data_IF_219956053471
#
_entry.id   IF_219956053471
#
_cell.length_a   1.000
_cell.length_b   1.000
_cell.length_c   1.000
_cell.angle_alpha   90.00
_cell.angle_beta   90.00
_cell.angle_gamma   90.00
#
_symmetry.space_group_name_H-M   'P 1'
#
loop_
_entity.id
_entity.type
_entity.pdbx_description
1 polymer ?
#
# COMPACT_ATOMS: atom_id res chain seq x y z
N UNK A 1 -2.57 23.35 19.35
CA UNK A 1 -3.48 22.74 20.65
C UNK A 1 -3.51 21.78 20.96
N UNK A 2 -3.32 20.98 21.97
CA UNK A 2 -2.19 19.92 21.86
C UNK A 2 -3.55 18.75 22.24
N UNK A 3 -4.02 18.57 20.83
CA UNK A 3 -5.32 17.57 21.24
C UNK A 3 -5.09 17.18 18.90
N UNK A 4 -4.43 17.95 18.42
CA UNK A 4 -4.19 18.04 17.37
C UNK A 4 -3.25 17.69 16.51
N UNK A 5 -2.29 16.81 15.88
CA UNK A 5 -1.38 17.15 15.18
C UNK A 5 -1.15 16.75 13.95
N UNK A 6 -0.08 17.16 13.31
CA UNK A 6 0.10 16.69 11.55
C UNK A 6 1.61 16.88 11.41
N UNK A 7 2.21 16.02 10.77
CA UNK A 7 3.12 15.70 10.33
C UNK A 7 3.33 14.97 9.05
N UNK A 8 3.55 15.53 8.25
CA UNK A 8 3.44 15.01 6.56
C UNK A 8 4.40 15.01 5.87
N UNK A 9 5.54 14.13 5.21
CA UNK A 9 6.71 14.55 4.88
C UNK A 9 6.51 14.48 3.19
N UNK A 10 6.25 15.67 2.38
CA UNK A 10 6.27 15.65 0.85
C UNK A 10 7.55 15.40 0.20
N UNK A 11 8.03 14.14 -0.40
CA UNK A 11 9.15 13.50 -1.03
C UNK A 11 9.33 13.94 -2.33
N UNK A 12 10.27 14.36 -2.81
CA UNK A 12 10.73 14.63 -4.55
C UNK A 12 11.27 13.73 -4.99
N UNK A 13 11.30 13.18 -6.21
CA UNK A 13 11.70 12.11 -6.80
C UNK A 13 12.68 12.41 -7.71
N UNK A 14 13.73 12.54 -8.55
CA UNK A 14 14.67 12.77 -9.43
C UNK A 14 15.09 11.57 -10.04
N UNK A 15 14.79 10.80 -11.50
CA UNK A 15 15.11 9.76 -11.71
C UNK A 15 16.25 10.48 -13.04
N UNK A 16 17.36 10.64 -12.81
CA UNK A 16 18.66 10.77 -13.59
C UNK A 16 18.47 12.40 -14.45
N UNK A 17 18.45 11.98 -15.93
CA UNK A 17 17.94 13.22 -16.65
C UNK A 17 16.33 13.35 -17.49
N UNK A 18 15.75 11.86 -16.82
CA UNK A 18 14.50 11.84 -16.79
C UNK A 18 13.11 13.08 -16.15
N UNK A 19 12.34 13.23 -16.97
CA UNK A 19 11.20 14.58 -16.03
C UNK A 19 10.82 13.57 -14.86
N UNK A 20 10.74 13.87 -13.79
CA UNK A 20 10.07 13.49 -12.56
C UNK A 20 8.82 14.23 -12.16
N UNK A 21 8.34 14.66 -13.22
CA UNK A 21 7.73 16.30 -13.01
C UNK A 21 6.31 15.12 -12.54
N UNK A 22 5.61 14.53 -13.36
CA UNK A 22 4.59 13.81 -13.15
C UNK A 22 4.19 13.16 -11.37
N UNK A 23 4.99 12.27 -11.61
CA UNK A 23 5.55 11.45 -10.35
C UNK A 23 5.28 12.42 -9.05
N UNK A 24 6.73 13.80 -9.41
CA UNK A 24 6.29 14.26 -7.87
C UNK A 24 5.02 15.09 -7.64
N UNK A 25 4.10 15.29 -8.63
CA UNK A 25 2.74 15.79 -9.12
C UNK A 25 1.91 14.57 -8.34
N UNK A 26 1.90 13.78 -8.51
CA UNK A 26 1.05 12.30 -7.79
C UNK A 26 1.50 12.52 -6.45
N UNK A 27 2.62 12.48 -5.84
CA UNK A 27 3.00 12.13 -4.72
C UNK A 27 2.35 13.74 -3.70
N UNK A 28 2.62 14.61 -4.46
CA UNK A 28 1.82 16.37 -4.07
C UNK A 28 0.44 16.10 -4.45
N UNK A 29 0.15 15.43 -5.27
CA UNK A 29 -1.67 15.07 -4.81
C UNK A 29 -2.05 14.37 -3.57
N UNK A 30 -1.61 13.40 -3.51
CA UNK A 30 -1.55 12.38 -2.47
C UNK A 30 -1.01 12.94 -1.11
N UNK A 31 0.18 13.94 -1.09
CA UNK A 31 -0.06 14.58 0.12
C UNK A 31 -0.76 15.74 0.58
N UNK A 32 -1.89 16.27 -0.73
CA UNK A 32 -2.61 17.38 -0.24
C UNK A 32 -4.08 16.61 0.20
N UNK A 33 -3.93 15.27 -0.32
CA UNK A 33 -5.33 14.32 -0.11
C UNK A 33 -5.28 14.54 1.56
N UNK A 34 -4.25 13.84 2.26
CA UNK A 34 -3.86 13.65 3.55
C UNK A 34 -3.76 15.00 4.13
N UNK A 35 -3.53 16.28 3.85
CA UNK A 35 -3.60 17.28 4.80
C UNK A 35 -4.95 17.72 4.68
N UNK A 36 -5.71 17.88 3.75
CA UNK A 36 -7.12 18.00 3.22
C UNK A 36 -7.96 16.94 4.25
N UNK A 37 -7.70 15.97 4.50
CA UNK A 37 -8.62 14.67 5.25
C UNK A 37 -8.33 15.34 6.58
N UNK A 38 -6.97 15.44 6.93
CA UNK A 38 -6.89 16.14 8.40
C UNK A 38 -7.27 17.37 8.44
N UNK A 39 -7.13 18.74 7.92
CA UNK A 39 -8.07 20.03 8.04
C UNK A 39 -9.50 19.06 8.24
N UNK A 40 -10.19 18.49 7.12
CA UNK A 40 -11.52 18.24 7.48
C UNK A 40 -12.02 17.29 8.43
N UNK A 41 -11.79 16.96 9.09
CA UNK A 41 -11.58 16.17 10.09
C UNK A 41 -11.56 17.02 11.42
N UNK A 42 -10.40 17.88 11.77
CA UNK A 42 -10.37 18.62 12.71
C UNK A 42 -11.28 19.82 12.59
N UNK A 43 -11.53 20.73 11.95
CA UNK A 43 -12.36 21.11 11.48
C UNK A 43 -14.13 20.90 11.63
N UNK A 44 -14.27 19.62 11.43
CA UNK A 44 -15.39 19.13 11.61
C UNK A 44 -16.06 18.05 12.43
N UNK A 45 -15.99 16.58 12.76
CA UNK A 45 -16.44 15.68 13.05
C UNK A 45 -15.71 15.72 14.86
N UNK A 46 -14.62 16.26 14.77
CA UNK A 46 -13.32 16.13 16.39
C UNK A 46 -13.27 17.57 16.39
N UNK A 47 -13.75 18.85 15.91
CA UNK A 47 -13.53 19.92 16.24
C UNK A 47 -14.14 20.41 17.77
N UNK A 48 -13.00 20.78 18.38
CA UNK A 48 -13.47 21.39 20.06
C UNK A 48 -12.17 20.25 21.03
N UNK A 49 -12.80 19.47 21.11
CA UNK A 49 -12.53 18.43 22.16
C UNK A 49 -12.00 17.17 21.66
N UNK A 50 -12.21 16.59 20.34
CA UNK A 50 -11.15 15.48 19.40
C UNK A 50 -9.94 14.76 19.57
N UNK A 51 -9.30 14.16 19.73
CA UNK A 51 -8.26 13.95 19.20
C UNK A 51 -7.98 12.99 17.98
N UNK A 52 -6.59 13.81 17.04
CA UNK A 52 -6.31 13.36 15.93
C UNK A 52 -4.85 13.64 15.85
N UNK A 53 -3.99 12.79 15.23
CA UNK A 53 -2.79 13.12 14.59
C UNK A 53 -2.80 12.31 13.93
N UNK A 54 -2.03 12.83 12.47
CA UNK A 54 -1.79 12.12 11.34
C UNK A 54 0.23 11.89 11.14
N UNK A 55 0.75 11.34 11.28
CA UNK A 55 2.11 11.18 10.69
C UNK A 55 2.24 10.54 9.60
N UNK A 56 2.87 10.82 8.35
CA UNK A 56 3.54 10.24 7.24
C UNK A 56 4.80 10.54 7.21
N UNK A 57 5.54 9.50 6.65
CA UNK A 57 6.75 9.34 6.35
C UNK A 57 7.10 8.41 5.07
N UNK A 58 8.59 8.46 4.95
CA UNK A 58 8.56 7.74 3.13
C UNK A 58 9.98 7.10 3.40
N UNK A 59 9.88 5.90 2.92
CA UNK A 59 11.12 5.00 2.95
C UNK A 59 11.38 4.36 1.08
N UNK A 60 12.61 4.34 0.77
CA UNK A 60 12.79 3.82 -0.62
C UNK A 60 13.27 2.29 -0.21
N UNK A 61 12.13 1.88 -0.88
CA UNK A 61 11.72 -0.12 -0.65
C UNK A 61 12.50 -0.82 -2.06
N UNK A 62 12.38 0.11 -3.13
CA UNK A 62 13.42 -0.47 -4.29
C UNK A 62 14.16 0.39 -5.19
N UNK A 63 15.17 0.26 -5.37
CA UNK A 63 16.42 0.88 -6.03
C UNK A 63 17.26 0.09 -6.87
N UNK A 64 16.47 0.15 -8.08
CA UNK A 64 17.44 -1.49 -8.90
C UNK A 64 17.37 -0.76 -9.98
N UNK A 65 18.36 -1.49 -10.62
CA UNK A 65 18.46 -0.87 -12.62
C UNK A 65 17.04 -0.09 -12.78
N UNK A 66 15.33 -0.82 -13.27
CA UNK A 66 14.62 -0.64 -13.49
C UNK A 66 13.53 0.35 -12.40
N UNK A 67 13.28 -0.19 -11.66
CA UNK A 67 12.74 0.25 -10.62
C UNK A 67 13.11 1.11 -9.13
N UNK A 68 12.60 1.84 -9.23
CA UNK A 68 12.41 3.19 -8.23
C UNK A 68 11.16 3.08 -7.25
N UNK A 69 11.04 2.10 -5.89
CA UNK A 69 9.87 2.13 -5.48
C UNK A 69 9.43 3.06 -4.45
N UNK A 70 9.17 4.52 -3.93
CA UNK A 70 8.93 5.02 -2.97
C UNK A 70 8.12 4.61 -1.93
N UNK A 71 7.91 4.24 -0.62
CA UNK A 71 6.57 4.07 -0.45
C UNK A 71 6.44 4.75 1.41
N UNK A 72 5.23 5.36 0.94
CA UNK A 72 4.83 6.29 2.10
C UNK A 72 4.16 5.56 3.09
N UNK A 73 4.27 5.48 4.39
CA UNK A 73 3.57 5.46 5.58
C UNK A 73 2.85 6.12 6.38
N UNK A 74 1.82 5.85 6.32
CA UNK A 74 0.83 7.03 7.17
C UNK A 74 0.40 6.26 8.37
N UNK A 75 0.55 6.67 9.28
CA UNK A 75 -0.02 6.58 10.93
C UNK A 75 -1.78 7.60 11.17
N UNK A 76 -2.72 7.15 11.23
CA UNK A 76 -3.72 8.40 12.08
C UNK A 76 -4.15 7.51 13.11
N UNK A 77 -4.24 8.85 14.07
CA UNK A 77 -3.98 8.52 15.25
C UNK A 77 -5.77 9.20 15.63
N UNK A 78 -6.94 8.20 16.35
CA UNK A 78 -7.92 8.66 17.27
C UNK A 78 -7.76 8.17 18.57
N UNK A 79 -8.84 7.25 18.49
CA UNK A 79 -8.66 6.27 19.52
C UNK A 79 -7.86 5.03 19.60
N UNK A 80 -7.79 4.44 18.62
CA UNK A 80 -6.38 3.25 18.03
C UNK A 80 -5.92 4.46 16.83
N UNK A 81 -4.64 3.72 16.69
CA UNK A 81 -3.94 3.69 15.44
C UNK A 81 -4.34 3.07 14.32
N UNK A 82 -4.85 3.55 13.10
CA UNK A 82 -4.41 3.14 11.53
C UNK A 82 -3.35 3.01 11.05
N UNK A 83 -2.55 2.05 10.43
CA UNK A 83 -1.96 2.54 9.01
C UNK A 83 -1.96 2.03 7.74
N UNK A 84 -1.66 2.68 7.03
CA UNK A 84 -2.32 2.64 5.96
C UNK A 84 -0.63 3.16 4.96
N UNK A 85 -0.63 2.05 3.37
CA UNK A 85 0.69 2.38 2.60
C UNK A 85 0.26 2.64 1.37
N UNK A 86 0.91 3.88 0.71
CA UNK A 86 0.93 4.40 -0.51
C UNK A 86 1.95 4.12 -1.02
N UNK A 87 2.66 3.24 -2.22
CA UNK A 87 3.85 2.95 -2.73
C UNK A 87 3.49 3.46 -4.10
N UNK A 88 4.66 4.63 -4.80
CA UNK A 88 5.14 4.98 -6.25
C UNK A 88 6.28 3.98 -6.61
N UNK A 89 5.99 3.49 -7.34
CA UNK A 89 6.57 2.53 -8.03
C UNK A 89 6.86 2.80 -9.53
N UNK A 90 8.01 3.60 -9.86
CA UNK A 90 8.36 4.30 -11.07
C UNK A 90 9.20 3.29 -11.84
N UNK A 91 8.92 3.20 -13.48
CA UNK A 91 9.84 3.00 -14.04
C UNK A 91 10.91 3.68 -14.48
N UNK A 92 12.01 3.66 -14.41
CA UNK A 92 13.24 4.28 -14.65
C UNK A 92 13.84 4.75 -15.93
N UNK A 93 13.44 4.32 -16.67
CA UNK A 93 13.40 4.15 -18.29
C UNK A 93 12.75 5.55 -19.00
N UNK A 94 11.13 5.76 -18.40
CA UNK A 94 9.90 6.19 -18.33
C UNK A 94 10.07 7.47 -17.88
N UNK A 95 10.56 7.37 -16.34
CA UNK A 95 10.05 8.59 -15.58
C UNK A 95 8.42 8.71 -14.95
N UNK A 96 8.00 7.44 -15.65
CA UNK A 96 6.50 7.00 -14.97
C UNK A 96 6.14 6.07 -13.57
N UNK A 97 4.96 6.48 -13.05
CA UNK A 97 4.39 5.72 -12.19
C UNK A 97 4.21 4.22 -12.86
N UNK A 98 4.41 3.09 -12.19
CA UNK A 98 3.66 1.76 -13.13
C UNK A 98 2.37 0.89 -12.59
N UNK A 99 1.58 1.07 -13.30
CA UNK A 99 0.33 0.27 -11.99
C UNK A 99 0.49 -1.56 -11.97
N UNK A 100 -0.23 -2.22 -11.74
CA UNK A 100 -0.33 -3.62 -11.74
C UNK A 100 -0.92 -3.70 -13.31
N UNK A 101 -1.69 -3.14 -13.51
CA UNK A 101 -1.95 -3.33 -14.93
C UNK A 101 -1.01 -3.30 -15.74
N UNK A 102 -0.14 -1.94 -15.99
CA UNK A 102 0.47 -1.90 -16.84
C UNK A 102 1.80 -2.91 -16.53
N UNK A 103 2.00 -3.38 -15.43
CA UNK A 103 2.89 -4.99 -15.43
C UNK A 103 2.36 -5.88 -16.19
N UNK A 104 1.05 -6.23 -15.90
CA UNK A 104 0.60 -7.43 -16.35
C UNK A 104 -0.43 -7.12 -17.79
N UNK A 105 0.32 -6.13 -18.15
CA UNK A 105 -0.80 -5.92 -19.82
C UNK A 105 -1.01 -6.87 -20.85
N UNK A 106 0.09 -7.91 -20.69
CA UNK A 106 -0.70 -9.15 -21.44
C UNK A 106 -0.92 -10.32 -20.97
N UNK A 107 -1.28 -10.11 -19.88
CA UNK A 107 -1.79 -11.30 -19.12
C UNK A 107 -3.24 -10.92 -18.19
N UNK A 108 -4.47 -11.11 -19.01
CA UNK A 108 -5.75 -10.79 -18.54
C UNK A 108 -6.26 -10.99 -17.36
N UNK A 109 -5.75 -12.52 -16.96
CA UNK A 109 -6.53 -13.08 -15.54
C UNK A 109 -5.47 -12.84 -14.31
N UNK A 110 -4.51 -11.90 -14.74
CA UNK A 110 -3.50 -11.72 -13.12
C UNK A 110 -4.22 -11.26 -12.03
N UNK A 111 -5.35 -10.64 -12.39
CA UNK A 111 -6.30 -10.28 -10.80
C UNK A 111 -6.38 -11.57 -10.42
N UNK A 112 -6.96 -12.42 -10.61
CA UNK A 112 -7.13 -13.75 -10.44
C UNK A 112 -5.84 -14.93 -9.81
N UNK A 113 -4.80 -14.43 -10.77
CA UNK A 113 -3.47 -15.06 -10.28
C UNK A 113 -3.24 -15.15 -9.21
N UNK A 114 -3.37 -13.70 -9.17
CA UNK A 114 -2.22 -13.29 -8.18
C UNK A 114 -3.15 -13.53 -6.63
N UNK A 115 -4.61 -13.04 -6.52
CA UNK A 115 -5.48 -13.37 -5.97
C UNK A 115 -5.33 -14.77 -4.83
N UNK A 116 -5.63 -15.55 -5.98
CA UNK A 116 -5.80 -17.12 -5.92
C UNK A 116 -4.30 -17.32 -5.01
N UNK A 117 -3.04 -16.91 -5.39
CA UNK A 117 -2.08 -16.89 -4.67
C UNK A 117 -1.55 -16.37 -3.35
N UNK A 118 -2.30 -14.98 -3.19
CA UNK A 118 -2.32 -14.17 -1.91
C UNK A 118 -3.09 -15.44 -0.68
N UNK A 119 -4.55 -15.60 -1.09
CA UNK A 119 -5.47 -16.59 -0.58
C UNK A 119 -4.51 -17.88 0.00
N UNK A 120 -4.08 -18.84 -0.91
CA UNK A 120 -3.56 -20.02 -0.70
C UNK A 120 -2.13 -19.69 0.26
N UNK A 121 -1.30 -18.20 0.53
CA UNK A 121 -0.33 -18.33 1.23
C UNK A 121 -0.82 -17.62 2.58
N UNK A 122 -2.43 -16.93 2.77
CA UNK A 122 -3.37 -16.11 3.85
C UNK A 122 -3.46 -17.77 4.95
N UNK A 123 -3.63 -19.06 3.90
CA UNK A 123 -4.05 -20.13 4.25
C UNK A 123 -2.95 -21.04 4.89
N UNK A 124 -2.20 -20.64 4.38
CA UNK A 124 -0.75 -21.47 5.11
C UNK A 124 0.07 -21.04 6.44
N UNK A 125 -0.19 -18.97 6.33
CA UNK A 125 0.31 -18.60 7.21
C UNK A 125 -0.25 -18.68 8.54
N UNK A 126 -1.90 -18.83 8.02
CA UNK A 126 -3.13 -19.13 9.38
C UNK A 126 -2.68 -20.76 10.05
N UNK A 127 -2.35 -21.48 9.12
CA UNK A 127 -2.07 -23.08 9.87
C UNK A 127 -1.08 -23.32 10.01
N UNK A 128 0.14 -22.27 10.05
CA UNK A 128 1.42 -22.29 10.82
C UNK A 128 1.49 -21.45 11.92
N UNK A 129 0.82 -20.44 12.48
CA UNK A 129 0.62 -19.90 13.49
C UNK A 129 -0.83 -19.40 14.02
N UNK A 130 -1.78 -19.59 14.56
CA UNK A 130 -2.79 -19.60 15.19
C UNK A 130 -3.12 -18.03 15.60
N UNK A 131 -2.15 -17.26 15.62
CA UNK A 131 -2.00 -16.12 15.95
C UNK A 131 -2.17 -15.32 14.69
N UNK A 132 -1.96 -15.42 13.74
CA UNK A 132 -2.19 -15.03 12.39
C UNK A 132 -3.84 -15.29 11.85
N UNK A 133 -4.50 -14.16 11.64
CA UNK A 133 -6.01 -14.16 11.19
C UNK A 133 -5.83 -13.66 9.63
N UNK A 134 -6.68 -13.81 9.07
CA UNK A 134 -7.04 -12.89 7.68
C UNK A 134 -8.66 -12.83 7.54
N UNK A 135 -9.53 -12.22 7.16
CA UNK A 135 -10.43 -11.92 6.73
C UNK A 135 -11.06 -13.14 5.25
N UNK A 136 -10.45 -14.02 5.50
CA UNK A 136 -10.67 -15.22 4.70
C UNK A 136 -11.18 -16.52 5.35
N UNK A 137 -11.92 -17.32 4.47
CA UNK A 137 -12.34 -18.61 4.76
C UNK A 137 -13.04 -18.34 6.64
N UNK A 138 -13.76 -17.05 6.91
CA UNK A 138 -14.12 -16.73 8.28
C UNK A 138 -15.02 -17.80 8.26
N UNK A 139 -16.54 -18.29 7.74
CA UNK A 139 -17.19 -18.94 7.64
C UNK A 139 -18.75 -17.94 7.63
N UNK A 140 -19.43 -18.15 9.20
CA UNK A 140 -20.37 -17.54 8.64
C UNK A 140 -20.20 -15.86 8.76
N UNK A 141 -19.45 -15.49 8.62
CA UNK A 141 -18.58 -13.93 8.58
C UNK A 141 -18.67 -13.55 6.78
N UNK A 142 -18.81 -14.73 5.94
CA UNK A 142 -17.80 -14.37 4.75
C UNK A 142 -18.21 -13.26 4.12
N UNK A 143 -18.70 -12.85 4.27
CA UNK A 143 -19.47 -11.08 4.03
C UNK A 143 -18.31 -10.43 3.01
N UNK A 144 -17.53 -10.57 4.19
CA UNK A 144 -16.31 -9.59 4.74
C UNK A 144 -14.98 -10.29 4.04
N UNK A 145 -15.36 -11.30 3.54
CA UNK A 145 -13.82 -12.00 3.58
C UNK A 145 -13.47 -11.60 1.97
N UNK A 146 -11.86 -11.34 1.68
CA UNK A 146 -10.93 -11.00 0.74
C UNK A 146 -11.69 -12.46 -0.20
N UNK A 147 -11.87 -11.53 -1.30
CA UNK A 147 -12.64 -12.40 -2.45
C UNK A 147 -11.06 -12.04 -3.36
N UNK A 148 -10.99 -10.99 -4.11
CA UNK A 148 -9.85 -10.74 -5.28
C UNK A 148 -9.20 -9.04 -4.95
N UNK A 149 -7.49 -8.95 -5.49
CA UNK A 149 -7.20 -7.86 -5.24
C UNK A 149 -8.00 -7.02 -6.55
N UNK A 150 -8.33 -5.17 -6.27
CA UNK A 150 -8.71 -4.73 -7.39
C UNK A 150 -7.62 -4.43 -8.62
N UNK A 151 -6.45 -4.40 -8.52
CA UNK A 151 -5.47 -4.23 -9.22
C UNK A 151 -4.79 -2.61 -9.02
N UNK A 152 -5.59 -1.86 -7.44
CA UNK A 152 -5.14 -0.52 -7.06
C UNK A 152 -3.91 -0.71 -6.04
N UNK A 153 -3.66 -2.17 -5.47
CA UNK A 153 -3.21 -2.69 -4.35
C UNK A 153 -2.14 -1.75 -4.55
N UNK A 154 -0.90 -0.91 -3.53
CA UNK A 154 0.23 -0.70 -3.27
C UNK A 154 1.22 -2.06 -3.50
N UNK A 155 1.99 -2.43 -4.51
CA UNK A 155 3.05 -3.12 -4.42
C UNK A 155 4.58 -2.23 -4.87
N UNK A 156 5.74 -3.14 -4.53
CA UNK A 156 6.96 -3.21 -4.78
C UNK A 156 7.58 -4.17 -5.35
N UNK A 157 9.24 -4.06 -5.85
CA UNK A 157 10.08 -5.90 -5.75
C UNK A 157 10.91 -5.72 -4.66
N UNK A 158 10.86 -6.32 -3.98
CA UNK A 158 11.63 -7.08 -3.14
C UNK A 158 13.36 -6.84 -3.53
N UNK A 159 14.36 -7.55 -2.91
CA UNK A 159 15.63 -7.70 -3.37
C UNK A 159 15.87 -8.76 -4.36
N UNK A 160 15.34 -9.77 -4.02
CA UNK A 160 15.26 -11.10 -4.96
C UNK A 160 14.70 -10.23 -6.36
N UNK A 161 13.78 -9.28 -6.76
CA UNK A 161 12.74 -9.15 -8.06
C UNK A 161 11.36 -9.71 -7.87
N UNK A 162 11.06 -9.93 -6.53
CA UNK A 162 9.89 -10.39 -6.85
C UNK A 162 8.94 -9.01 -6.22
N UNK A 163 7.90 -9.28 -7.11
CA UNK A 163 6.49 -8.46 -6.79
C UNK A 163 6.20 -8.80 -5.35
N UNK A 164 5.59 -7.90 -4.45
CA UNK A 164 5.44 -7.69 -3.11
C UNK A 164 4.03 -6.79 -2.98
N UNK A 165 2.90 -7.31 -2.74
CA UNK A 165 1.51 -6.48 -2.83
C UNK A 165 1.45 -6.41 -1.08
N UNK A 166 1.17 -5.20 -0.98
CA UNK A 166 0.76 -4.48 0.44
C UNK A 166 -0.71 -4.23 0.66
N UNK A 167 -1.35 -4.35 1.75
CA UNK A 167 -2.43 -3.93 2.34
C UNK A 167 -2.59 -3.35 3.28
N UNK A 168 -3.15 -2.31 3.66
CA UNK A 168 -3.36 -1.24 4.91
C UNK A 168 -4.33 -2.32 5.66
N UNK A 169 -3.79 -1.64 6.73
CA UNK A 169 -4.29 -2.15 7.89
C UNK A 169 -5.84 -2.45 8.03
N UNK A 170 -6.87 -3.23 8.65
CA UNK A 170 -7.87 -3.40 8.21
C UNK A 170 -8.52 -3.94 7.05
N UNK A 171 -7.48 -4.26 6.42
CA UNK A 171 -8.43 -4.38 4.58
C UNK A 171 -8.38 -5.73 4.47
N UNK A 172 -7.55 -6.61 4.78
CA UNK A 172 -8.20 -8.19 4.57
C UNK A 172 -7.20 -8.96 5.87
N UNK A 173 -7.37 -8.30 6.94
CA UNK A 173 -6.69 -8.87 8.41
C UNK A 173 -7.05 -7.75 9.81
N UNK A 174 -7.32 -8.34 10.66
CA UNK A 174 -7.67 -7.54 11.90
C UNK A 174 -6.55 -6.58 12.33
N UNK A 175 -6.99 -5.46 12.78
CA UNK A 175 -5.85 -4.46 13.21
C UNK A 175 -4.45 -4.58 13.62
N UNK A 176 -4.55 -5.99 14.73
CA UNK A 176 -3.34 -5.95 16.02
C UNK A 176 -2.21 -7.10 14.52
N UNK A 177 -2.65 -6.90 13.34
CA UNK A 177 -1.59 -7.63 12.29
C UNK A 177 -1.43 -6.69 11.33
N UNK A 178 -1.70 -5.09 11.49
CA UNK A 178 -0.72 -4.20 10.98
C UNK A 178 -1.04 -4.34 9.61
N UNK A 179 -0.49 -3.60 8.94
CA UNK A 179 -0.48 -3.59 7.70
C UNK A 179 0.80 -4.82 7.50
N UNK A 180 0.20 -5.91 6.04
CA UNK A 180 0.06 -7.17 5.93
C UNK A 180 0.97 -7.07 4.04
N UNK A 181 1.52 -7.65 4.25
CA UNK A 181 2.98 -7.85 2.85
C UNK A 181 2.58 -9.44 2.34
N UNK A 182 2.53 -9.86 0.93
CA UNK A 182 2.08 -10.30 0.42
C UNK A 182 3.39 -10.79 -1.14
N UNK A 183 4.35 -11.82 -0.96
CA UNK A 183 5.23 -12.03 -1.62
C UNK A 183 4.77 -12.94 -2.74
N UNK A 184 4.56 -12.83 -4.04
CA UNK A 184 4.51 -13.59 -5.28
C UNK A 184 5.59 -14.02 -6.23
N UNK A 185 5.37 -15.31 -5.96
CA UNK A 185 6.40 -16.02 -6.50
C UNK A 185 6.79 -16.06 -8.10
N UNK A 186 7.88 -15.94 -8.80
CA UNK A 186 7.77 -15.74 -10.35
C UNK A 186 7.22 -17.12 -10.91
N UNK A 187 7.22 -17.87 -9.98
CA UNK A 187 5.81 -18.98 -10.93
C UNK A 187 4.22 -18.75 -11.17
N UNK A 188 4.12 -17.62 -10.66
CA UNK A 188 3.12 -16.35 -10.49
C UNK A 188 3.21 -15.46 -11.54
N UNK A 189 4.08 -14.73 -11.42
CA UNK A 189 4.27 -13.65 -11.99
C UNK A 189 4.66 -13.43 -13.39
N UNK A 190 5.54 -14.57 -13.54
CA UNK A 190 6.72 -14.58 -14.21
C UNK A 190 7.64 -14.18 -14.46
N UNK A 191 9.11 -14.42 -15.75
CA UNK A 191 10.27 -13.32 -15.29
C UNK A 191 10.34 -11.85 -16.17
N UNK A 192 9.03 -11.16 -15.91
CA UNK A 192 9.06 -10.20 -16.79
C UNK A 192 9.20 -8.97 -16.62
N UNK A 193 9.77 -9.16 -15.42
CA UNK A 193 10.01 -7.33 -14.33
C UNK A 193 10.95 -7.70 -14.01
#
# INVERSE_FOLDING_TARGET
KNNYEAKIDIPQVSIGDQSSAEVNKSIEEYANQLIGEYEKEVTGDLAGDGHYSVTSTYQVVTDNEKYLSLRINTTVIMASGAEYVKIFTIDKATGQVVTLKDLFRNKADYVKALSDNIKEQMREQMAADDSNKYFFESGEDAADDFDQITGDESFYFNENGELVIVFDEYTVAPGYMGVVEFTIPKSVTGDSF
#
